data_IF_801339083425
#
_entry.id   IF_801339083425
#
_cell.length_a   1.000
_cell.length_b   1.000
_cell.length_c   1.000
_cell.angle_alpha   90.00
_cell.angle_beta   90.00
_cell.angle_gamma   90.00
#
_symmetry.space_group_name_H-M   'P 1'
#
loop_
_entity.id
_entity.type
_entity.pdbx_description
1 polymer ?
#
# COMPACT_ATOMS: atom_id res chain seq x y z
N UNK A 1 -21.08 -11.40 -49.73
CA UNK A 1 -20.05 -11.77 -48.97
C UNK A 1 -20.23 -11.52 -47.94
N UNK A 2 -20.01 -12.47 -46.95
CA UNK A 2 -20.50 -11.92 -45.62
C UNK A 2 -18.74 -12.36 -44.94
N UNK A 3 -17.77 -11.48 -44.38
CA UNK A 3 -17.24 -11.83 -43.51
C UNK A 3 -17.40 -12.14 -42.36
N UNK A 4 -16.66 -12.97 -41.50
CA UNK A 4 -16.86 -13.69 -40.25
C UNK A 4 -16.38 -12.66 -39.13
N UNK A 5 -16.66 -12.61 -37.91
CA UNK A 5 -16.14 -12.23 -37.01
C UNK A 5 -14.96 -12.91 -36.30
N UNK A 6 -13.84 -12.23 -35.73
CA UNK A 6 -12.95 -12.47 -35.11
C UNK A 6 -13.25 -11.89 -33.66
N UNK A 7 -13.89 -12.73 -32.61
CA UNK A 7 -14.18 -13.13 -31.08
C UNK A 7 -12.36 -12.97 -30.62
N UNK A 8 -12.41 -11.79 -29.99
CA UNK A 8 -10.85 -12.11 -29.47
C UNK A 8 -11.35 -12.88 -27.66
N UNK A 9 -9.98 -13.49 -27.33
CA UNK A 9 -10.29 -14.15 -25.79
C UNK A 9 -10.25 -13.16 -24.80
N UNK A 10 -11.49 -13.39 -23.84
CA UNK A 10 -11.58 -12.41 -22.74
C UNK A 10 -9.95 -13.04 -21.94
N UNK A 11 -9.15 -11.95 -21.30
CA UNK A 11 -7.80 -12.25 -20.28
C UNK A 11 -8.75 -12.01 -19.25
N UNK A 12 -8.99 -12.90 -18.22
CA UNK A 12 -9.44 -13.18 -16.79
C UNK A 12 -8.34 -12.69 -16.51
N UNK A 13 -8.09 -11.57 -15.71
CA UNK A 13 -6.84 -10.78 -14.24
C UNK A 13 -7.54 -11.60 -13.20
N UNK A 14 -6.86 -12.50 -12.56
CA UNK A 14 -6.92 -12.62 -11.07
C UNK A 14 -5.76 -12.45 -10.31
N UNK A 15 -6.00 -11.72 -9.75
CA UNK A 15 -5.64 -10.65 -8.45
C UNK A 15 -5.98 -11.97 -7.03
N UNK A 16 -4.91 -12.76 -6.95
CA UNK A 16 -4.57 -13.01 -5.37
C UNK A 16 -3.69 -12.68 -4.88
N UNK A 17 -4.15 -11.59 -3.73
CA UNK A 17 -2.60 -11.47 -2.30
C UNK A 17 -2.14 -12.24 -1.62
N UNK A 18 -1.14 -12.14 -1.17
CA UNK A 18 0.14 -12.53 -0.67
C UNK A 18 -0.49 -13.17 0.87
N UNK A 19 -1.17 -14.71 0.83
CA UNK A 19 -0.62 -15.15 2.07
C UNK A 19 -1.30 -16.48 1.84
N UNK A 20 -0.91 -17.42 0.91
CA UNK A 20 -1.22 -19.12 1.92
C UNK A 20 -0.41 -20.11 0.95
N UNK A 21 0.30 -20.55 1.87
CA UNK A 21 0.83 -21.68 0.89
C UNK A 21 0.11 -22.70 1.14
N UNK A 22 -0.23 -23.47 0.41
CA UNK A 22 -0.07 -25.01 0.50
C UNK A 22 0.32 -25.84 -1.00
N UNK A 23 1.49 -26.64 -0.67
CA UNK A 23 1.86 -27.68 -1.27
C UNK A 23 0.81 -28.49 -1.95
N UNK A 24 1.18 -28.49 -3.64
CA UNK A 24 0.47 -29.30 -4.24
C UNK A 24 0.80 -29.52 -5.40
N UNK A 25 2.31 -30.14 -5.58
CA UNK A 25 3.06 -30.51 -6.70
C UNK A 25 2.26 -31.58 -7.62
N UNK A 26 1.33 -31.25 -8.11
CA UNK A 26 1.04 -32.03 -9.16
C UNK A 26 1.21 -31.79 -10.52
N UNK A 27 2.01 -32.71 -11.60
CA UNK A 27 2.18 -32.93 -13.18
C UNK A 27 1.33 -32.04 -13.99
N UNK A 28 2.30 -30.87 -14.30
CA UNK A 28 1.80 -30.35 -15.49
C UNK A 28 3.93 -30.59 -16.56
N UNK A 29 3.32 -31.39 -17.55
CA UNK A 29 4.68 -31.64 -18.26
C UNK A 29 4.59 -29.65 -19.74
N UNK A 30 5.63 -29.05 -19.60
CA UNK A 30 5.48 -28.60 -20.53
C UNK A 30 6.84 -28.09 -20.70
N UNK A 31 7.68 -28.47 -21.94
CA UNK A 31 8.46 -28.40 -22.95
C UNK A 31 8.56 -27.30 -22.41
N UNK A 32 9.04 -25.78 -22.09
CA UNK A 32 9.38 -24.34 -22.37
C UNK A 32 10.97 -24.23 -22.26
N UNK A 33 11.81 -23.88 -23.02
CA UNK A 33 13.17 -24.03 -23.41
C UNK A 33 13.53 -22.90 -22.16
N UNK A 34 13.64 -23.78 -20.73
CA UNK A 34 14.33 -22.94 -20.00
C UNK A 34 16.02 -22.91 -20.14
N UNK A 35 16.49 -21.94 -20.80
CA UNK A 35 17.81 -21.94 -20.98
C UNK A 35 18.87 -22.48 -19.24
N UNK A 36 19.94 -23.29 -19.17
CA UNK A 36 20.64 -23.85 -18.57
C UNK A 36 20.61 -22.92 -17.44
N UNK A 37 21.33 -21.62 -17.53
CA UNK A 37 21.33 -20.19 -17.22
C UNK A 37 20.25 -19.43 -16.15
N UNK A 38 19.33 -19.48 -16.26
CA UNK A 38 18.07 -19.90 -15.61
C UNK A 38 18.04 -20.62 -14.33
N UNK A 39 18.05 -21.86 -14.77
CA UNK A 39 18.03 -23.44 -13.49
C UNK A 39 18.98 -23.04 -12.41
N UNK A 40 20.19 -22.99 -12.96
CA UNK A 40 21.29 -22.69 -12.52
C UNK A 40 21.10 -21.57 -11.05
N UNK A 41 20.64 -20.31 -11.96
CA UNK A 41 20.07 -19.08 -10.63
C UNK A 41 19.09 -19.25 -9.98
N UNK A 42 18.09 -20.20 -10.06
CA UNK A 42 16.98 -20.67 -9.18
C UNK A 42 17.06 -21.98 -8.49
N UNK A 43 18.31 -22.53 -8.99
CA UNK A 43 18.98 -23.67 -7.59
C UNK A 43 19.90 -23.20 -6.89
N UNK A 44 20.51 -21.90 -7.29
CA UNK A 44 21.70 -20.85 -6.56
C UNK A 44 20.73 -20.20 -5.56
N UNK A 45 19.89 -19.61 -5.77
CA UNK A 45 18.87 -18.99 -4.94
C UNK A 45 18.28 -19.46 -3.93
N UNK A 46 17.87 -20.90 -4.83
CA UNK A 46 16.91 -21.52 -3.44
C UNK A 46 17.78 -22.09 -2.32
N UNK A 47 19.19 -23.29 -2.57
CA UNK A 47 20.36 -22.79 -2.18
C UNK A 47 20.59 -21.93 -1.18
N UNK A 48 20.42 -20.77 -1.76
CA UNK A 48 20.77 -19.24 -0.59
C UNK A 48 19.76 -19.39 0.52
N UNK A 49 18.61 -19.31 0.02
CA UNK A 49 17.65 -19.20 0.85
C UNK A 49 17.67 -20.11 1.70
N UNK A 50 18.19 -21.61 1.72
CA UNK A 50 17.90 -22.74 2.47
C UNK A 50 18.93 -22.39 3.52
N UNK A 51 20.17 -22.57 3.37
CA UNK A 51 21.60 -21.38 3.71
C UNK A 51 20.78 -20.05 5.00
N UNK A 52 20.07 -19.69 4.70
CA UNK A 52 19.63 -18.40 5.44
C UNK A 52 18.28 -18.99 6.26
N UNK A 53 17.62 -19.86 6.03
CA UNK A 53 16.91 -20.35 7.18
C UNK A 53 17.70 -21.40 8.04
N UNK A 54 18.73 -21.94 7.67
CA UNK A 54 19.48 -23.07 8.41
C UNK A 54 20.51 -21.53 9.35
N UNK A 55 20.54 -20.69 9.04
CA UNK A 55 21.25 -19.73 10.13
C UNK A 55 20.77 -19.63 11.28
N UNK A 56 19.56 -18.99 10.48
CA UNK A 56 18.23 -18.52 11.51
C UNK A 56 17.79 -19.73 12.76
N UNK A 57 17.74 -20.51 12.36
CA UNK A 57 17.49 -21.40 12.90
C UNK A 57 18.50 -21.90 14.49
N UNK A 58 19.91 -21.32 14.15
CA UNK A 58 21.15 -21.39 14.65
C UNK A 58 21.10 -20.20 15.81
N UNK A 59 20.77 -19.18 15.79
CA UNK A 59 20.39 -17.97 16.46
C UNK A 59 19.71 -18.50 17.92
N UNK A 60 20.45 -18.47 19.21
CA UNK A 60 20.07 -18.77 20.08
C UNK A 60 19.04 -17.89 20.59
N UNK A 61 17.44 -18.88 21.19
CA UNK A 61 16.21 -18.00 21.68
C UNK A 61 16.97 -16.55 22.55
N UNK A 62 16.14 -15.18 22.19
CA UNK A 62 16.22 -14.45 23.04
C UNK A 62 16.00 -14.60 24.36
N UNK A 63 15.95 -15.53 25.02
CA UNK A 63 15.52 -16.29 26.19
C UNK A 63 17.07 -16.81 27.02
N UNK A 64 17.77 -17.73 26.02
CA UNK A 64 19.06 -17.89 25.55
C UNK A 64 20.18 -17.68 25.88
N UNK A 65 19.88 -16.22 25.11
CA UNK A 65 20.72 -15.92 25.56
C UNK A 65 20.84 -14.19 26.65
N UNK A 66 19.76 -14.16 27.22
CA UNK A 66 19.36 -14.07 28.12
C UNK A 66 20.07 -14.22 29.44
N UNK A 67 19.57 -15.84 29.26
CA UNK A 67 20.65 -17.06 30.45
C UNK A 67 22.06 -16.62 30.20
N UNK A 68 23.19 -17.10 28.93
CA UNK A 68 24.02 -16.96 28.50
C UNK A 68 24.57 -15.59 29.17
N UNK A 69 24.22 -14.21 28.87
CA UNK A 69 24.09 -13.19 29.59
C UNK A 69 24.38 -13.21 31.52
N UNK A 70 23.31 -13.41 31.80
CA UNK A 70 23.33 -13.92 33.19
C UNK A 70 24.28 -14.91 33.97
N UNK A 71 24.60 -15.68 33.39
CA UNK A 71 25.62 -16.70 33.31
C UNK A 71 26.71 -16.32 33.55
N UNK A 72 27.27 -15.79 32.90
CA UNK A 72 28.29 -15.05 32.46
C UNK A 72 28.93 -13.72 33.46
N UNK A 73 27.68 -13.08 33.59
CA UNK A 73 27.66 -12.35 34.99
C UNK A 73 27.82 -12.94 36.19
N UNK A 74 27.31 -13.38 36.67
CA UNK A 74 27.40 -14.33 38.01
C UNK A 74 29.16 -14.88 37.84
N UNK A 75 29.87 -15.94 36.72
CA UNK A 75 30.85 -15.94 36.94
C UNK A 75 32.24 -15.04 36.74
N UNK A 76 32.12 -13.51 35.96
CA UNK A 76 32.45 -12.62 36.82
C UNK A 76 32.77 -12.42 37.68
N UNK A 77 31.77 -12.00 38.56
CA UNK A 77 30.87 -11.88 39.62
C UNK A 77 31.93 -12.59 40.73
N UNK A 78 32.08 -13.68 40.79
CA UNK A 78 32.71 -15.12 41.39
C UNK A 78 34.16 -15.08 41.26
N UNK A 79 34.50 -14.13 40.30
CA UNK A 79 36.19 -14.98 40.10
C UNK A 79 36.51 -13.36 40.82
N UNK A 80 35.90 -11.89 40.69
CA UNK A 80 36.06 -10.82 41.51
C UNK A 80 36.36 -10.92 43.01
N UNK A 81 35.67 -12.14 43.54
CA UNK A 81 35.91 -12.20 45.17
C UNK A 81 37.32 -12.65 45.11
N UNK A 82 38.11 -12.83 44.38
CA UNK A 82 39.38 -13.60 44.89
C UNK A 82 40.44 -12.84 44.86
N UNK A 83 40.45 -11.92 44.00
CA UNK A 83 41.82 -10.95 43.71
C UNK A 83 42.16 -10.01 44.69
N UNK A 84 42.95 -9.56 44.60
CA UNK A 84 43.77 -7.84 45.56
C UNK A 84 42.22 -7.18 45.38
N UNK A 85 42.87 -5.98 46.34
CA UNK A 85 41.59 -4.95 46.54
C UNK A 85 41.79 -3.64 45.35
N UNK A 86 42.96 -3.64 44.91
CA UNK A 86 43.18 -2.78 43.34
C UNK A 86 42.82 -3.25 42.48
N UNK A 87 42.48 -4.64 42.35
CA UNK A 87 42.39 -5.58 40.53
C UNK A 87 40.65 -5.50 40.56
N UNK A 88 39.60 -5.28 42.15
CA UNK A 88 38.87 -5.07 42.65
C UNK A 88 38.31 -3.70 41.89
N UNK A 89 38.72 -2.59 42.20
CA UNK A 89 38.71 -1.11 41.76
C UNK A 89 38.32 -0.88 40.11
N UNK A 90 39.19 -1.60 39.48
CA UNK A 90 39.57 -1.56 37.86
C UNK A 90 38.69 -2.21 37.68
N UNK A 91 38.21 -4.00 38.03
CA UNK A 91 36.89 -4.73 37.64
C UNK A 91 35.40 -4.00 37.42
N UNK A 92 35.48 -3.62 38.75
CA UNK A 92 34.16 -2.69 38.69
C UNK A 92 34.01 -1.34 38.13
N UNK A 93 35.03 -0.83 37.82
CA UNK A 93 34.80 0.27 37.00
C UNK A 93 34.54 -0.08 35.45
N UNK A 94 35.13 -0.86 34.55
CA UNK A 94 34.52 -1.63 33.61
C UNK A 94 33.36 -2.16 33.56
N UNK A 95 33.11 -2.60 34.56
CA UNK A 95 31.38 -3.70 35.10
C UNK A 95 30.51 -2.00 34.68
N UNK A 96 30.93 -1.02 35.32
CA UNK A 96 30.40 0.16 34.97
C UNK A 96 30.31 1.04 33.43
N UNK A 97 31.02 1.33 32.72
CA UNK A 97 31.33 1.25 31.52
C UNK A 97 30.68 0.04 30.80
N UNK A 98 30.93 -0.99 30.73
CA UNK A 98 29.63 -2.07 30.07
C UNK A 98 28.59 -1.68 30.45
N UNK A 99 28.02 -1.27 31.42
CA UNK A 99 26.19 -1.35 31.66
C UNK A 99 25.85 -0.30 30.97
N UNK A 100 26.99 1.36 30.97
CA UNK A 100 27.02 2.51 30.92
C UNK A 100 26.43 2.31 28.71
N UNK A 101 27.58 1.56 28.39
CA UNK A 101 27.60 0.99 26.60
C UNK A 101 26.19 0.42 26.14
N UNK A 102 25.77 -0.73 26.88
CA UNK A 102 24.31 -1.69 27.02
C UNK A 102 23.34 -0.82 27.19
N UNK A 103 23.01 0.24 28.03
CA UNK A 103 22.60 1.09 28.20
C UNK A 103 22.40 2.20 26.90
N UNK A 104 23.20 2.98 26.28
CA UNK A 104 23.72 3.64 25.02
C UNK A 104 23.19 2.75 23.81
N UNK A 105 23.63 1.45 23.90
CA UNK A 105 22.99 0.55 22.58
C UNK A 105 21.35 0.50 22.70
N UNK A 106 20.84 0.05 24.14
CA UNK A 106 19.64 -0.25 24.57
C UNK A 106 18.66 1.70 23.94
N UNK A 107 19.22 2.44 23.85
CA UNK A 107 18.42 3.64 23.78
C UNK A 107 18.59 4.14 22.15
N UNK A 108 20.06 3.84 21.49
CA UNK A 108 20.34 3.65 20.05
C UNK A 108 18.82 2.87 19.21
N UNK A 109 18.99 1.54 19.52
CA UNK A 109 17.67 0.26 19.01
C UNK A 109 16.27 0.88 19.28
N UNK A 110 16.53 1.66 20.54
CA UNK A 110 15.03 2.82 20.47
C UNK A 110 14.56 3.52 19.75
N UNK A 111 15.74 4.29 19.57
CA UNK A 111 15.53 5.33 18.56
C UNK A 111 15.63 5.01 17.13
N UNK A 112 16.33 3.88 16.36
CA UNK A 112 16.37 3.28 15.61
C UNK A 112 14.63 2.55 15.23
N UNK A 113 14.38 1.86 16.04
CA UNK A 113 12.47 1.89 16.21
C UNK A 113 11.92 2.46 15.68
N UNK A 114 12.07 3.95 16.32
CA UNK A 114 10.87 4.96 15.95
C UNK A 114 11.31 5.51 14.32
N UNK A 115 12.56 5.72 14.06
CA UNK A 115 12.37 6.01 12.65
C UNK A 115 11.95 5.03 12.12
N UNK A 116 12.35 3.79 12.29
CA UNK A 116 11.71 2.52 11.41
C UNK A 116 10.16 2.92 11.03
N UNK A 117 9.33 2.95 12.46
CA UNK A 117 8.34 3.70 12.42
C UNK A 117 7.52 4.70 11.79
N UNK A 118 8.39 6.27 11.93
CA UNK A 118 8.19 7.32 11.16
C UNK A 118 8.35 6.34 9.38
N UNK A 119 9.60 6.03 8.65
CA UNK A 119 10.05 6.20 7.75
C UNK A 119 8.72 5.05 7.12
N UNK A 120 7.76 3.85 7.81
CA UNK A 120 7.02 3.13 7.13
C UNK A 120 5.93 4.10 6.98
N UNK A 121 5.50 5.31 7.80
CA UNK A 121 4.05 6.05 7.73
C UNK A 121 4.46 7.44 6.54
N UNK A 122 5.74 7.43 6.58
CA UNK A 122 6.22 8.41 5.18
C UNK A 122 6.11 7.82 3.76
N UNK A 123 6.25 6.43 3.42
CA UNK A 123 5.93 5.77 2.43
C UNK A 123 4.41 5.47 2.24
N UNK A 124 3.89 4.96 3.20
CA UNK A 124 2.51 5.47 3.21
C UNK A 124 1.97 6.49 2.84
N UNK A 125 2.14 7.54 3.20
CA UNK A 125 1.44 8.71 2.91
C UNK A 125 2.35 9.27 1.16
N UNK A 126 3.29 9.08 1.16
CA UNK A 126 3.86 8.94 -0.13
C UNK A 126 2.83 8.45 -1.14
N UNK A 127 2.63 6.83 -0.45
CA UNK A 127 1.54 5.57 -1.54
C UNK A 127 0.57 6.36 -1.78
N UNK A 128 -0.48 6.91 -1.05
CA UNK A 128 -1.51 7.80 -0.91
C UNK A 128 -1.12 8.61 -1.75
N UNK A 129 -0.95 10.00 -2.20
CA UNK A 129 -0.37 11.26 -2.53
C UNK A 129 -0.66 10.21 -3.85
N UNK A 130 0.33 9.41 -4.54
CA UNK A 130 0.44 9.19 -5.56
C UNK A 130 -0.45 8.29 -6.26
N UNK A 131 -1.31 7.93 -5.42
CA UNK A 131 -2.71 7.53 -5.92
C UNK A 131 -3.57 8.41 -6.15
N UNK A 132 -3.55 9.72 -5.36
CA UNK A 132 -4.49 10.48 -5.56
C UNK A 132 -4.04 12.05 -6.77
N UNK A 133 -2.64 12.03 -6.99
CA UNK A 133 -2.63 12.35 -8.32
C UNK A 133 -2.60 11.79 -9.20
N UNK A 134 -2.47 10.27 -9.68
CA UNK A 134 -3.30 9.10 -10.51
C UNK A 134 -5.24 9.69 -10.67
N UNK A 135 -6.02 9.72 -9.70
CA UNK A 135 -6.81 10.18 -10.01
C UNK A 135 -7.56 11.38 -10.49
N UNK A 136 -6.84 12.13 -9.93
CA UNK A 136 -6.61 13.74 -10.26
C UNK A 136 -6.45 14.17 -11.96
N UNK A 137 -5.08 13.36 -12.16
CA UNK A 137 -5.35 13.09 -13.81
C UNK A 137 -5.82 12.42 -14.71
N UNK A 138 -6.46 11.55 -14.40
CA UNK A 138 -7.45 11.02 -14.77
C UNK A 138 -8.57 11.85 -15.26
N UNK A 139 -9.07 12.18 -13.68
CA UNK A 139 -10.47 12.99 -13.74
C UNK A 139 -10.27 13.91 -14.88
N UNK A 140 -9.26 14.54 -14.94
CA UNK A 140 -8.82 16.03 -15.50
C UNK A 140 -8.77 15.61 -17.19
N UNK A 141 -8.61 14.35 -17.44
CA UNK A 141 -8.49 13.76 -19.05
C UNK A 141 -9.77 13.69 -19.42
N UNK A 142 -10.95 12.70 -18.34
CA UNK A 142 -11.89 12.47 -18.63
C UNK A 142 -13.30 13.58 -19.15
N UNK A 143 -12.47 15.15 -17.91
CA UNK A 143 -13.61 16.46 -18.04
C UNK A 143 -12.96 17.14 -19.67
N UNK A 144 -11.73 16.82 -20.04
CA UNK A 144 -11.36 17.09 -21.51
C UNK A 144 -12.23 16.27 -22.31
N UNK A 145 -12.08 14.78 -22.56
CA UNK A 145 -13.10 14.58 -22.94
C UNK A 145 -14.61 14.74 -22.86
N UNK A 146 -15.44 14.98 -21.61
CA UNK A 146 -16.52 14.98 -21.84
C UNK A 146 -16.65 16.83 -21.81
N UNK A 147 -15.76 17.67 -22.31
CA UNK A 147 -15.77 18.65 -23.26
C UNK A 147 -16.22 18.90 -24.73
N UNK A 148 -15.55 18.01 -25.06
CA UNK A 148 -15.88 17.49 -26.57
C UNK A 148 -16.86 16.81 -26.73
N UNK A 149 -17.97 16.74 -25.62
CA UNK A 149 -18.94 15.98 -26.01
C UNK A 149 -19.97 17.25 -26.55
N UNK A 150 -20.27 16.82 -27.62
CA UNK A 150 -21.37 17.76 -28.68
C UNK A 150 -22.96 17.21 -28.94
N UNK A 151 -23.26 16.06 -29.03
CA UNK A 151 -24.39 15.35 -29.06
C UNK A 151 -25.21 14.96 -27.52
N UNK A 152 -26.08 15.27 -28.03
CA UNK A 152 -27.15 14.38 -26.42
C UNK A 152 -26.98 13.15 -26.06
N UNK A 153 -26.80 12.26 -27.10
CA UNK A 153 -26.99 10.69 -26.93
C UNK A 153 -24.91 10.28 -26.62
N UNK A 154 -24.45 11.69 -26.68
CA UNK A 154 -22.99 10.97 -26.66
C UNK A 154 -22.47 10.64 -25.37
N UNK A 155 -22.11 9.63 -24.93
CA UNK A 155 -21.55 9.19 -23.86
C UNK A 155 -20.74 10.51 -22.84
N UNK A 156 -21.02 11.07 -21.79
CA UNK A 156 -20.69 11.49 -20.86
C UNK A 156 -19.67 10.06 -20.12
N UNK A 157 -18.37 10.64 -19.79
CA UNK A 157 -17.24 10.11 -19.02
C UNK A 157 -17.26 9.68 -17.23
N UNK A 158 -17.53 9.17 -16.55
CA UNK A 158 -17.68 9.47 -15.50
C UNK A 158 -16.31 9.54 -14.80
N UNK A 159 -16.44 10.73 -13.85
CA UNK A 159 -15.27 11.43 -12.83
C UNK A 159 -15.19 10.21 -11.60
N UNK A 160 -13.93 9.79 -11.18
CA UNK A 160 -13.55 8.78 -10.41
C UNK A 160 -13.76 9.73 -8.94
N UNK A 161 -14.63 8.88 -7.87
CA UNK A 161 -14.26 9.99 -6.56
C UNK A 161 -13.02 10.46 -6.27
N UNK A 162 -12.95 12.13 -6.03
CA UNK A 162 -11.94 12.95 -5.74
C UNK A 162 -11.37 12.77 -4.07
N UNK A 163 -10.65 13.21 -3.96
CA UNK A 163 -9.89 13.24 -2.33
C UNK A 163 -10.82 13.90 -1.22
N UNK A 164 -12.08 12.54 -0.37
CA UNK A 164 -12.15 13.67 0.42
C UNK A 164 -11.89 12.96 1.53
N UNK A 165 -10.98 14.16 2.34
CA UNK A 165 -10.39 13.34 3.68
C UNK A 165 -11.39 12.13 4.44
N UNK A 166 -10.09 11.39 4.70
CA UNK A 166 -10.47 10.28 5.40
C UNK A 166 -10.90 8.99 4.99
N UNK A 167 -10.36 8.22 4.99
CA UNK A 167 -10.95 6.59 4.80
C UNK A 167 -11.79 6.51 4.39
N UNK A 168 -12.04 7.30 2.45
CA UNK A 168 -13.32 6.84 1.53
C UNK A 168 -12.16 5.73 0.19
N UNK A 169 -13.05 5.09 -0.44
CA UNK A 169 -12.73 4.21 -1.30
C UNK A 169 -12.19 5.09 -2.57
N UNK A 170 -10.88 5.92 -2.75
CA UNK A 170 -10.18 6.69 -3.66
C UNK A 170 -10.59 5.89 -4.87
N UNK A 171 -11.12 6.29 -6.29
CA UNK A 171 -10.98 5.91 -7.11
C UNK A 171 -12.18 5.72 -7.29
N UNK A 172 -13.41 5.07 -6.58
CA UNK A 172 -14.44 4.54 -6.79
C UNK A 172 -15.31 5.73 -7.62
N UNK A 173 -16.50 4.98 -8.49
CA UNK A 173 -17.33 5.10 -9.05
C UNK A 173 -19.01 5.30 -8.38
N UNK A 174 -19.70 6.49 -8.50
CA UNK A 174 -20.77 6.38 -7.98
C UNK A 174 -21.90 5.35 -8.25
N UNK A 175 -22.86 5.19 -7.41
CA UNK A 175 -24.06 3.91 -7.43
C UNK A 175 -23.85 3.92 -8.93
N UNK A 176 -24.82 2.92 -9.53
CA UNK A 176 -25.11 2.85 -10.72
C UNK A 176 -26.27 3.36 -10.84
N UNK A 177 -26.99 3.80 -12.13
CA UNK A 177 -27.87 4.94 -12.24
C UNK A 177 -27.86 6.14 -11.22
N UNK A 178 -27.17 6.49 -10.88
CA UNK A 178 -26.91 7.60 -10.32
C UNK A 178 -26.25 8.97 -11.16
N UNK A 179 -25.25 8.20 -11.78
CA UNK A 179 -24.40 9.25 -13.00
C UNK A 179 -25.09 9.18 -14.08
N UNK A 180 -25.01 10.30 -14.74
CA UNK A 180 -26.11 10.86 -16.27
C UNK A 180 -24.77 9.95 -16.96
N UNK A 181 -25.81 8.85 -17.64
CA UNK A 181 -24.80 8.72 -18.91
C UNK A 181 -24.60 9.22 -20.60
N UNK A 182 -25.51 10.50 -20.70
CA UNK A 182 -25.12 11.32 -22.02
C UNK A 182 -25.68 13.11 -21.07
N UNK A 183 -25.51 13.58 -22.09
CA UNK A 183 -26.16 15.06 -22.08
C UNK A 183 -27.45 15.19 -21.80
N UNK A 184 -28.34 14.58 -22.56
CA UNK A 184 -29.94 14.07 -22.20
C UNK A 184 -29.97 14.13 -20.78
N UNK A 185 -29.82 12.86 -20.40
CA UNK A 185 -30.05 12.44 -18.76
C UNK A 185 -29.33 13.72 -17.59
N UNK A 186 -28.41 14.35 -18.02
CA UNK A 186 -27.68 15.35 -17.22
C UNK A 186 -28.97 16.62 -17.41
N UNK A 187 -29.18 16.75 -18.55
CA UNK A 187 -30.74 17.41 -18.60
C UNK A 187 -31.60 17.41 -17.74
N UNK A 188 -32.23 15.82 -17.50
CA UNK A 188 -33.19 15.54 -16.93
C UNK A 188 -32.81 14.93 -15.23
N UNK A 189 -31.82 15.08 -14.69
CA UNK A 189 -31.56 14.70 -13.33
C UNK A 189 -32.07 15.40 -12.10
N UNK A 190 -32.67 14.81 -11.37
CA UNK A 190 -33.61 15.89 -10.27
C UNK A 190 -32.47 16.43 -9.08
N UNK A 191 -32.95 16.91 -8.21
CA UNK A 191 -32.49 17.25 -7.05
C UNK A 191 -32.04 15.89 -6.24
N UNK A 192 -32.07 15.28 -6.08
CA UNK A 192 -32.13 13.83 -5.25
C UNK A 192 -30.26 13.47 -6.11
N UNK A 193 -30.62 12.96 -7.43
CA UNK A 193 -29.00 12.92 -7.62
C UNK A 193 -28.09 13.77 -7.62
N UNK A 194 -28.18 14.90 -7.94
CA UNK A 194 -27.50 15.90 -7.89
C UNK A 194 -26.88 15.92 -6.30
N UNK A 195 -27.97 16.16 -5.44
CA UNK A 195 -27.43 16.06 -3.73
C UNK A 195 -26.61 14.50 -3.44
N UNK A 196 -27.24 12.89 -4.02
CA UNK A 196 -26.03 11.79 -3.68
C UNK A 196 -24.97 11.99 -4.42
N UNK A 197 -24.70 13.08 -5.98
CA UNK A 197 -23.55 13.44 -6.74
C UNK A 197 -22.89 13.91 -6.16
N UNK A 198 -23.11 14.83 -5.21
CA UNK A 198 -22.24 15.64 -4.36
C UNK A 198 -21.78 15.06 -2.94
N UNK A 199 -23.11 14.25 -2.41
CA UNK A 199 -22.45 13.87 -1.09
C UNK A 199 -20.99 12.53 -2.25
N UNK A 200 -21.47 11.98 -2.63
CA UNK A 200 -19.90 11.10 -3.21
C UNK A 200 -19.28 11.68 -3.84
N UNK A 201 -18.88 12.74 -4.24
CA UNK A 201 -17.34 13.65 -4.26
C UNK A 201 -16.81 14.63 -3.30
N UNK A 202 -18.03 14.78 -2.54
CA UNK A 202 -17.76 16.11 -1.45
C UNK A 202 -17.58 17.46 -2.32
N UNK A 203 -18.59 17.66 -3.17
CA UNK A 203 -17.98 18.72 -3.70
C UNK A 203 -20.23 19.63 -3.86
N UNK A 204 -20.21 20.07 -3.80
CA UNK A 204 -21.55 21.26 -3.48
C UNK A 204 -21.56 22.07 -4.90
N UNK A 205 -22.66 21.41 -5.55
CA UNK A 205 -23.31 21.61 -6.60
C UNK A 205 -24.25 22.61 -5.97
N UNK A 206 -24.59 23.54 -5.23
CA UNK A 206 -25.54 23.97 -4.73
C UNK A 206 -25.45 24.13 -3.15
N UNK A 207 -25.96 25.24 -2.44
CA UNK A 207 -26.43 24.77 -1.00
C UNK A 207 -27.66 24.59 -0.53
N UNK A 208 -28.73 24.37 -1.90
CA UNK A 208 -29.88 23.38 -1.59
C UNK A 208 -30.54 24.46 -1.73
N UNK A 209 -30.59 25.82 -1.47
CA UNK A 209 -32.23 26.63 -1.80
C UNK A 209 -31.95 27.45 -3.14
N UNK A 210 -30.69 27.39 -4.23
CA UNK A 210 -30.05 26.99 -5.69
C UNK A 210 -31.80 26.29 -6.26
N UNK A 211 -31.95 26.79 -7.56
CA UNK A 211 -32.51 26.34 -8.74
C UNK A 211 -32.13 25.30 -9.04
N UNK A 212 -32.86 24.18 -9.61
CA UNK A 212 -32.85 22.78 -10.32
C UNK A 212 -31.46 23.28 -11.34
N UNK A 213 -32.25 24.38 -12.36
CA UNK A 213 -31.24 24.68 -13.22
C UNK A 213 -29.47 25.13 -13.07
N UNK A 214 -29.23 26.03 -11.97
CA UNK A 214 -28.32 26.02 -11.28
C UNK A 214 -27.37 25.42 -11.34
N UNK A 215 -28.04 24.28 -10.53
CA UNK A 215 -27.19 23.26 -9.98
C UNK A 215 -26.89 22.68 -10.63
N UNK A 216 -27.64 22.24 -11.66
CA UNK A 216 -27.58 21.31 -13.30
C UNK A 216 -26.18 21.77 -13.65
N UNK A 217 -25.95 23.09 -14.13
CA UNK A 217 -25.00 24.12 -14.76
C UNK A 217 -23.95 24.11 -13.78
N UNK A 218 -23.94 23.38 -12.50
CA UNK A 218 -22.35 23.38 -11.65
C UNK A 218 -22.40 21.91 -11.25
N UNK A 219 -23.39 21.19 -11.72
CA UNK A 219 -22.89 19.86 -12.04
C UNK A 219 -22.19 19.74 -13.67
N UNK A 220 -22.85 20.00 -14.32
CA UNK A 220 -22.21 20.27 -16.17
C UNK A 220 -20.84 20.83 -16.28
N UNK A 221 -20.47 21.78 -14.97
CA UNK A 221 -19.06 22.37 -14.69
C UNK A 221 -18.26 21.30 -14.31
N UNK A 222 -18.26 20.88 -13.31
CA UNK A 222 -17.83 19.74 -12.90
C UNK A 222 -17.36 19.11 -13.54
N UNK A 223 -18.30 18.36 -14.58
CA UNK A 223 -17.93 17.28 -15.23
C UNK A 223 -17.16 17.75 -16.56
N UNK A 224 -17.20 18.74 -16.35
CA UNK A 224 -16.32 19.25 -17.90
C UNK A 224 -17.63 19.35 -19.31
N UNK A 225 -18.70 19.24 -18.90
CA UNK A 225 -19.45 19.15 -19.96
C UNK A 225 -20.43 20.93 -20.32
N UNK A 226 -20.15 21.28 -21.45
CA UNK A 226 -20.79 22.26 -21.77
C UNK A 226 -22.31 21.96 -21.46
N UNK A 227 -22.97 23.08 -20.62
CA UNK A 227 -24.65 23.72 -20.62
C UNK A 227 -25.06 23.58 -21.43
#
# INVERSE_FOLDING_TARGET
>A
MQQPEQQLPYIRGYVHGPGESLLAYDSVQSEADVSPDMVAKVVLAASAAKRLRESHALQPSPEVLAHIERDAAKAVQASIRKTDPTSDTTLQRILNEMTEMNTKVAEMSTEMGKMGTEMRELHQKMGQMGAELKISDNNNFLRLLNARVEGLQQPIHMLKKPVTDEHGALGSLPAAGLFPANRHQLQQVTHEKITALSTFYGESFGDGVEDLAVRKTLLAAFLGVRA
#
